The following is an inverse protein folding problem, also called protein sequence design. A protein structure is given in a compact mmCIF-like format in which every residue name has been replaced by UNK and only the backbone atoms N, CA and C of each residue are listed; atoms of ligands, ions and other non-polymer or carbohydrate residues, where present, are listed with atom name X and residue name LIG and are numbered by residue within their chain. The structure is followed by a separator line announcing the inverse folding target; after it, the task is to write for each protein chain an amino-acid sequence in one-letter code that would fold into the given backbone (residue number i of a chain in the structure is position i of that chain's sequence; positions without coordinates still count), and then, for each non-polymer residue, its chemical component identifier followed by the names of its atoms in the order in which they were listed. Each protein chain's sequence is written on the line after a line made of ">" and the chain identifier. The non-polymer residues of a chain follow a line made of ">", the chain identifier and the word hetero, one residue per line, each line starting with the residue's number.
data_IF_284250721266
#
_entry.id   IF_284250721266
#
_cell.length_a   1.000
_cell.length_b   1.000
_cell.length_c   1.000
_cell.angle_alpha   90.00
_cell.angle_beta   90.00
_cell.angle_gamma   90.00
#
_symmetry.space_group_name_H-M   'P 1'
#
loop_
_entity.id
_entity.type
_entity.pdbx_description
1 polymer ?
#
# COMPACT_ATOMS: atom_id res chain seq x y z
N UNK A 1 -41.17 -24.27 -44.18
CA UNK A 1 -42.80 -23.77 -43.84
C UNK A 1 -43.10 -24.85 -42.46
N UNK A 2 -42.78 -25.99 -42.67
CA UNK A 2 -43.01 -27.09 -41.99
C UNK A 2 -42.51 -26.40 -40.14
N UNK A 3 -41.53 -26.27 -39.67
CA UNK A 3 -41.05 -25.69 -38.81
C UNK A 3 -41.74 -24.20 -37.83
N UNK A 4 -42.04 -23.45 -38.98
CA UNK A 4 -43.04 -22.37 -38.99
C UNK A 4 -43.72 -22.52 -38.45
N UNK A 5 -45.14 -23.72 -39.01
CA UNK A 5 -46.21 -23.43 -38.42
C UNK A 5 -46.19 -24.42 -37.15
N UNK A 6 -45.09 -25.27 -37.19
CA UNK A 6 -45.10 -25.57 -35.86
C UNK A 6 -44.54 -25.12 -34.91
N UNK A 7 -44.21 -24.37 -35.13
CA UNK A 7 -43.44 -23.14 -34.02
C UNK A 7 -45.02 -22.12 -33.39
N UNK A 8 -45.34 -21.76 -33.87
CA UNK A 8 -46.69 -20.75 -33.71
C UNK A 8 -47.62 -21.90 -33.39
N UNK A 9 -47.63 -22.90 -33.52
CA UNK A 9 -48.58 -24.08 -32.48
C UNK A 9 -48.21 -24.04 -30.78
N UNK A 10 -46.66 -24.50 -31.14
CA UNK A 10 -46.53 -24.37 -29.26
C UNK A 10 -46.23 -22.58 -28.90
N UNK A 11 -46.31 -21.97 -29.66
CA UNK A 11 -46.55 -20.51 -29.17
C UNK A 11 -47.99 -20.71 -28.71
N UNK A 12 -48.80 -20.80 -29.49
CA UNK A 12 -50.12 -20.66 -29.52
C UNK A 12 -50.51 -21.38 -27.95
N UNK A 13 -49.82 -22.58 -27.63
CA UNK A 13 -50.23 -23.94 -26.55
C UNK A 13 -49.43 -23.09 -25.25
N UNK A 14 -48.85 -21.93 -24.97
CA UNK A 14 -47.80 -21.66 -24.11
C UNK A 14 -46.77 -22.03 -24.08
N UNK A 15 -46.03 -23.05 -25.12
CA UNK A 15 -45.16 -23.63 -24.62
C UNK A 15 -43.89 -23.16 -25.09
N UNK A 16 -43.17 -21.99 -24.65
CA UNK A 16 -42.08 -21.28 -25.16
C UNK A 16 -40.84 -22.02 -25.73
N UNK A 17 -41.06 -23.14 -24.87
CA UNK A 17 -39.42 -23.64 -25.44
C UNK A 17 -39.41 -24.70 -26.41
N UNK A 18 -40.36 -25.10 -26.51
CA UNK A 18 -40.53 -25.93 -28.00
C UNK A 18 -41.31 -24.92 -29.15
N UNK A 19 -41.80 -23.74 -28.98
CA UNK A 19 -41.92 -22.45 -29.45
C UNK A 19 -40.19 -22.03 -30.27
N UNK A 20 -39.71 -21.92 -29.23
CA UNK A 20 -38.25 -21.21 -29.19
C UNK A 20 -37.37 -22.34 -30.38
N UNK A 21 -37.19 -23.52 -30.11
CA UNK A 21 -36.64 -24.66 -30.40
C UNK A 21 -37.18 -24.63 -32.63
N UNK A 22 -38.15 -24.49 -32.52
CA UNK A 22 -39.06 -24.62 -33.90
C UNK A 22 -38.45 -23.11 -34.33
N UNK A 23 -39.25 -21.94 -33.88
CA UNK A 23 -38.79 -20.65 -34.34
C UNK A 23 -37.25 -21.12 -34.76
N UNK A 24 -36.12 -21.53 -34.33
CA UNK A 24 -34.38 -21.44 -34.12
C UNK A 24 -34.10 -22.38 -35.53
N UNK A 25 -34.91 -23.36 -35.84
CA UNK A 25 -35.21 -24.44 -36.97
C UNK A 25 -35.34 -23.89 -38.33
N UNK A 26 -36.56 -22.93 -38.22
CA UNK A 26 -37.29 -22.64 -39.38
C UNK A 26 -35.99 -21.04 -39.06
N UNK A 27 -35.36 -20.28 -38.68
CA UNK A 27 -34.81 -18.78 -38.50
C UNK A 27 -33.62 -19.80 -39.60
N UNK A 28 -33.01 -20.33 -38.76
CA UNK A 28 -31.82 -21.16 -39.58
C UNK A 28 -31.66 -21.51 -41.02
N UNK A 29 -32.97 -22.54 -41.22
CA UNK A 29 -33.48 -23.06 -42.63
C UNK A 29 -33.57 -21.06 -43.62
N UNK A 30 -34.33 -20.82 -42.69
CA UNK A 30 -34.35 -19.33 -43.95
C UNK A 30 -33.30 -18.52 -44.23
N UNK A 31 -32.03 -18.69 -43.28
CA UNK A 31 -30.74 -18.02 -43.39
C UNK A 31 -29.87 -18.93 -44.42
N UNK A 32 -30.26 -20.56 -44.30
CA UNK A 32 -29.44 -21.51 -44.99
C UNK A 32 -29.88 -20.86 -46.75
N UNK A 33 -30.93 -21.06 -46.86
CA UNK A 33 -32.03 -21.09 -48.06
C UNK A 33 -32.15 -19.48 -48.80
N UNK A 34 -31.05 -18.36 -48.13
CA UNK A 34 -30.66 -17.20 -47.79
C UNK A 34 -32.33 -16.09 -48.82
N UNK A 35 -33.74 -17.13 -47.85
CA UNK A 35 -34.83 -16.49 -47.32
C UNK A 35 -34.42 -14.84 -46.39
N UNK A 36 -34.79 -14.00 -47.23
CA UNK A 36 -34.49 -12.62 -46.50
C UNK A 36 -35.73 -11.90 -45.78
N UNK A 37 -36.95 -13.16 -45.73
CA UNK A 37 -38.19 -12.58 -44.75
C UNK A 37 -38.26 -12.42 -43.62
N UNK A 38 -36.92 -13.33 -43.03
CA UNK A 38 -36.61 -13.85 -41.20
C UNK A 38 -38.00 -13.25 -40.67
N UNK A 39 -38.67 -13.64 -40.72
CA UNK A 39 -40.23 -13.54 -39.95
C UNK A 39 -40.23 -14.57 -38.70
N UNK A 40 -39.21 -15.66 -39.00
CA UNK A 40 -39.09 -16.72 -37.75
C UNK A 40 -38.24 -15.97 -37.02
N UNK A 41 -37.19 -15.12 -37.44
CA UNK A 41 -35.95 -14.90 -36.70
C UNK A 41 -36.48 -13.57 -35.77
N UNK A 42 -37.36 -13.04 -36.38
CA UNK A 42 -37.92 -11.83 -35.70
C UNK A 42 -39.05 -12.26 -34.42
N UNK A 43 -39.61 -13.34 -34.47
CA UNK A 43 -40.91 -13.70 -33.66
C UNK A 43 -39.56 -14.47 -32.30
N UNK A 44 -38.73 -15.19 -32.64
CA UNK A 44 -37.54 -15.69 -32.07
C UNK A 44 -37.09 -14.78 -30.83
N UNK A 45 -36.47 -13.82 -31.89
CA UNK A 45 -36.14 -12.46 -30.98
C UNK A 45 -36.70 -12.35 -30.04
N UNK A 46 -38.24 -11.84 -30.64
CA UNK A 46 -39.07 -11.87 -28.91
C UNK A 46 -39.37 -12.58 -27.97
N UNK A 47 -39.33 -14.15 -28.09
CA UNK A 47 -39.51 -14.68 -27.32
C UNK A 47 -38.23 -15.04 -26.45
N UNK A 48 -37.17 -14.65 -27.19
CA UNK A 48 -35.43 -14.45 -26.51
C UNK A 48 -35.87 -13.02 -25.24
N UNK A 49 -36.23 -12.40 -26.22
CA UNK A 49 -36.42 -11.12 -25.33
C UNK A 49 -37.09 -11.40 -23.74
N UNK A 50 -38.02 -12.17 -23.97
CA UNK A 50 -38.82 -12.46 -22.94
C UNK A 50 -38.71 -13.17 -21.63
N UNK A 51 -37.74 -14.41 -22.28
CA UNK A 51 -36.90 -14.91 -21.78
C UNK A 51 -35.75 -14.07 -21.07
N UNK A 52 -35.49 -12.78 -20.74
CA UNK A 52 -34.11 -12.69 -20.11
C UNK A 52 -33.02 -12.02 -20.81
N UNK A 53 -32.94 -12.98 -22.20
CA UNK A 53 -31.85 -12.61 -23.37
C UNK A 53 -31.37 -11.98 -23.89
N UNK A 54 -31.10 -10.61 -23.27
CA UNK A 54 -31.33 -9.23 -23.82
C UNK A 54 -30.45 -9.27 -25.09
N UNK A 55 -29.16 -9.55 -25.10
CA UNK A 55 -27.91 -9.51 -25.85
C UNK A 55 -28.52 -10.36 -27.41
N UNK A 56 -28.84 -11.36 -27.25
CA UNK A 56 -29.28 -12.60 -28.09
C UNK A 56 -30.54 -11.79 -29.28
N UNK A 57 -31.14 -11.72 -28.17
CA UNK A 57 -32.63 -10.97 -28.71
C UNK A 57 -32.01 -9.53 -29.49
N UNK A 58 -31.67 -8.32 -28.97
CA UNK A 58 -30.97 -7.61 -29.78
C UNK A 58 -30.26 -7.66 -30.83
N UNK A 59 -29.43 -8.62 -31.21
CA UNK A 59 -28.70 -9.18 -32.41
C UNK A 59 -29.77 -9.95 -33.27
N UNK A 60 -30.51 -10.35 -32.94
CA UNK A 60 -31.33 -11.42 -33.83
C UNK A 60 -32.54 -10.44 -34.52
N UNK A 61 -33.23 -9.39 -33.53
CA UNK A 61 -33.92 -8.42 -34.27
C UNK A 61 -33.40 -7.19 -35.15
N UNK A 62 -31.81 -7.42 -34.75
CA UNK A 62 -30.68 -6.36 -35.57
C UNK A 62 -31.19 -6.65 -36.79
N UNK A 63 -30.69 -7.91 -37.30
CA UNK A 63 -30.79 -8.67 -38.38
C UNK A 63 -31.84 -8.86 -39.00
N UNK A 64 -32.78 -9.29 -38.46
CA UNK A 64 -34.24 -9.19 -38.72
C UNK A 64 -34.77 -7.91 -39.45
N UNK A 65 -34.29 -7.12 -39.02
CA UNK A 65 -34.31 -5.36 -39.48
C UNK A 65 -33.73 -5.13 -40.64
N UNK A 66 -32.39 -5.16 -40.73
CA UNK A 66 -31.54 -5.18 -41.47
C UNK A 66 -32.12 -5.94 -42.95
N UNK A 67 -32.49 -7.51 -42.67
CA UNK A 67 -32.94 -7.96 -44.17
C UNK A 67 -34.45 -7.33 -44.08
N UNK A 68 -35.49 -7.08 -43.44
CA UNK A 68 -36.68 -6.46 -44.21
C UNK A 68 -36.63 -5.32 -44.88
N UNK A 69 -35.16 -4.24 -44.31
CA UNK A 69 -35.07 -2.80 -45.35
C UNK A 69 -34.01 -3.46 -46.56
N UNK A 70 -33.90 -4.17 -46.67
CA UNK A 70 -32.93 -4.86 -47.81
C UNK A 70 -34.05 -5.72 -48.81
N UNK A 71 -35.11 -6.18 -48.35
CA UNK A 71 -35.74 -6.89 -48.82
C UNK A 71 -36.91 -6.08 -49.69
N UNK A 72 -37.38 -4.63 -48.98
CA UNK A 72 -37.89 -3.35 -49.16
C UNK A 72 -39.58 -4.18 -48.83
N UNK A 73 -39.52 -4.64 -47.54
CA UNK A 73 -40.91 -5.87 -46.89
C UNK A 73 -41.60 -4.84 -45.98
N UNK A 74 -42.37 -3.65 -46.76
CA UNK A 74 -42.97 -2.73 -45.61
C UNK A 74 -43.68 -3.12 -44.75
N UNK A 75 -44.52 -4.24 -44.82
CA UNK A 75 -45.60 -4.80 -43.60
C UNK A 75 -44.02 -5.14 -42.40
N UNK A 76 -43.39 -6.01 -42.73
CA UNK A 76 -42.33 -6.78 -41.95
C UNK A 76 -41.26 -5.36 -41.18
N UNK A 77 -41.02 -4.28 -42.27
CA UNK A 77 -40.34 -3.18 -41.52
C UNK A 77 -41.02 -2.32 -40.38
N UNK A 78 -42.32 -2.52 -40.72
CA UNK A 78 -42.94 -1.79 -39.91
C UNK A 78 -43.18 -2.16 -38.36
N UNK A 79 -43.90 -3.65 -38.55
CA UNK A 79 -43.77 -4.71 -37.35
C UNK A 79 -42.96 -4.43 -36.24
N UNK A 80 -40.99 -5.21 -37.19
CA UNK A 80 -40.14 -4.63 -36.69
C UNK A 80 -39.73 -3.58 -36.32
N UNK A 81 -39.87 -2.86 -36.54
CA UNK A 81 -39.70 -1.61 -36.13
C UNK A 81 -39.83 -1.05 -34.76
N UNK A 82 -41.32 -1.55 -34.57
CA UNK A 82 -41.63 -0.68 -33.36
C UNK A 82 -40.74 -1.98 -31.76
N UNK A 83 -40.69 -3.10 -32.54
CA UNK A 83 -40.35 -4.01 -31.86
C UNK A 83 -38.51 -4.19 -31.79
N UNK A 84 -37.91 -3.88 -32.77
CA UNK A 84 -36.42 -3.37 -32.67
C UNK A 84 -36.31 -1.90 -31.65
N UNK A 85 -37.25 -1.15 -31.65
CA UNK A 85 -36.57 0.08 -30.70
C UNK A 85 -37.25 -0.15 -29.26
N UNK A 86 -37.18 -0.88 -29.02
CA UNK A 86 -37.80 -1.46 -27.94
C UNK A 86 -36.90 -2.42 -26.98
N UNK A 87 -36.52 -3.45 -27.71
CA UNK A 87 -35.33 -4.07 -27.64
C UNK A 87 -33.67 -3.53 -27.36
N UNK A 88 -34.12 -2.15 -28.46
CA UNK A 88 -32.82 -1.58 -28.54
C UNK A 88 -32.26 -0.34 -27.09
N UNK A 89 -33.72 0.11 -27.13
CA UNK A 89 -33.65 0.53 -26.06
C UNK A 89 -33.27 -0.08 -24.64
N UNK A 90 -33.67 -1.40 -24.12
CA UNK A 90 -33.30 -2.36 -23.50
C UNK A 90 -32.12 -2.54 -23.44
N UNK A 91 -31.01 -2.58 -24.25
CA UNK A 91 -29.69 -2.97 -24.58
C UNK A 91 -28.96 -2.19 -24.38
N UNK A 92 -29.51 -0.71 -24.92
CA UNK A 92 -28.88 0.56 -24.47
C UNK A 92 -28.92 0.73 -22.85
N UNK A 93 -29.75 0.30 -22.42
CA UNK A 93 -29.80 1.37 -20.91
C UNK A 93 -29.04 -0.08 -20.20
N UNK A 94 -28.93 -1.22 -20.52
CA UNK A 94 -28.16 -2.64 -19.77
C UNK A 94 -26.57 -2.29 -20.15
N UNK A 95 -26.60 -1.87 -21.28
CA UNK A 95 -24.98 -1.15 -22.04
C UNK A 95 -24.19 0.28 -20.87
N UNK A 96 -25.54 0.90 -20.70
CA UNK A 96 -25.37 2.13 -19.93
C UNK A 96 -24.97 1.85 -18.36
N UNK A 97 -25.48 1.09 -18.07
CA UNK A 97 -25.60 0.05 -16.42
C UNK A 97 -24.00 -0.03 -16.36
N UNK A 98 -23.60 -1.41 -16.90
CA UNK A 98 -22.18 -1.76 -17.09
C UNK A 98 -20.97 -0.72 -17.32
N UNK A 99 -21.02 0.24 -18.43
CA UNK A 99 -20.05 1.35 -18.53
C UNK A 99 -20.40 2.21 -16.95
N UNK A 100 -21.45 2.41 -16.38
CA UNK A 100 -20.90 3.40 -14.95
C UNK A 100 -20.74 2.53 -14.03
N UNK A 101 -21.21 0.97 -13.53
CA UNK A 101 -20.24 -0.23 -13.06
C UNK A 101 -18.86 0.17 -13.25
N UNK A 102 -18.50 -0.03 -14.57
CA UNK A 102 -17.05 0.02 -14.71
C UNK A 102 -16.55 1.23 -14.44
N UNK A 103 -16.23 2.11 -14.96
CA UNK A 103 -16.31 3.74 -14.43
C UNK A 103 -16.11 3.62 -12.96
N UNK A 104 -17.08 3.40 -11.86
CA UNK A 104 -17.31 3.59 -10.45
C UNK A 104 -16.32 2.34 -10.13
N UNK A 105 -16.09 1.50 -10.44
CA UNK A 105 -14.68 -0.04 -9.99
C UNK A 105 -13.17 1.28 -10.39
N UNK A 106 -13.41 1.72 -11.94
CA UNK A 106 -12.20 2.56 -12.33
C UNK A 106 -11.53 3.77 -11.00
N UNK A 107 -12.93 4.51 -11.16
CA UNK A 107 -12.50 5.66 -10.24
C UNK A 107 -11.82 4.86 -8.62
N UNK A 108 -12.76 4.16 -7.94
CA UNK A 108 -12.07 3.84 -6.72
C UNK A 108 -10.75 2.91 -6.89
N UNK A 109 -10.43 2.46 -7.72
CA UNK A 109 -9.10 2.10 -7.61
C UNK A 109 -7.84 3.08 -7.82
N UNK A 110 -8.24 4.08 -8.74
CA UNK A 110 -7.88 4.94 -8.50
C UNK A 110 -7.10 6.05 -7.20
N UNK A 111 -8.49 6.01 -6.32
CA UNK A 111 -8.54 6.21 -5.13
C UNK A 111 -7.68 5.65 -3.99
N UNK A 112 -7.18 4.50 -4.25
CA UNK A 112 -7.01 3.40 -3.36
C UNK A 112 -5.43 3.38 -3.89
N UNK A 113 -4.73 3.57 -5.05
CA UNK A 113 -3.79 4.05 -5.43
C UNK A 113 -3.12 5.62 -5.13
N UNK A 114 -3.84 6.35 -4.56
CA UNK A 114 -3.81 8.06 -4.50
C UNK A 114 -3.25 7.65 -3.10
N UNK A 115 -3.98 7.19 -2.16
CA UNK A 115 -4.01 6.70 -0.89
C UNK A 115 -2.83 5.90 -0.45
N UNK A 116 -2.23 5.01 -1.10
CA UNK A 116 -0.98 4.01 -1.58
C UNK A 116 0.07 4.93 -1.88
N UNK A 117 -0.11 5.93 -2.36
CA UNK A 117 1.17 6.73 -2.83
C UNK A 117 1.32 8.16 -2.02
N UNK A 118 0.12 8.28 -0.71
CA UNK A 118 0.46 9.50 0.22
C UNK A 118 1.28 8.51 1.30
N UNK A 119 0.88 7.21 1.27
CA UNK A 119 1.28 6.45 2.43
C UNK A 119 3.38 6.02 2.31
N UNK A 120 2.99 6.03 1.23
CA UNK A 120 4.21 5.33 1.37
C UNK A 120 5.59 6.48 0.80
N UNK A 121 5.47 8.18 0.51
CA UNK A 121 5.50 9.39 0.63
C UNK A 121 6.58 9.56 2.13
N UNK A 122 5.17 9.50 3.17
CA UNK A 122 4.77 9.68 4.35
C UNK A 122 6.01 8.91 5.01
N UNK A 123 6.10 7.42 4.16
CA UNK A 123 6.94 6.25 5.24
C UNK A 123 8.17 6.53 4.93
N UNK A 124 8.31 7.22 3.18
CA UNK A 124 10.03 7.61 3.39
C UNK A 124 10.61 8.96 3.79
N UNK A 125 9.61 10.19 4.42
CA UNK A 125 10.22 10.72 5.19
C UNK A 125 10.18 10.58 6.76
N UNK A 126 9.21 9.64 7.22
CA UNK A 126 9.87 9.04 8.32
C UNK A 126 11.15 8.32 8.60
N UNK A 127 11.30 7.17 7.44
CA UNK A 127 12.27 6.61 7.53
C UNK A 127 13.81 7.66 7.25
N UNK A 128 13.99 8.55 7.10
CA UNK A 128 14.90 8.86 6.73
C UNK A 128 15.11 10.29 7.78
N UNK A 129 13.91 10.41 8.83
CA UNK A 129 14.46 11.21 9.91
C UNK A 129 14.71 10.11 11.02
N UNK A 130 14.34 8.58 10.91
CA UNK A 130 14.93 8.32 12.21
C UNK A 130 16.72 7.87 11.37
N UNK A 131 16.67 7.72 10.53
CA UNK A 131 18.24 7.33 10.02
C UNK A 131 19.20 8.99 10.45
N UNK A 132 18.55 10.27 10.51
CA UNK A 132 19.00 11.14 10.98
C UNK A 132 19.30 11.45 12.53
N UNK A 133 18.11 10.91 13.11
CA UNK A 133 18.25 10.97 14.78
C UNK A 133 19.22 9.53 14.86
N UNK A 134 19.47 8.43 14.33
CA UNK A 134 20.35 7.58 14.78
C UNK A 134 21.79 7.95 14.65
N UNK A 135 22.01 9.00 13.34
CA UNK A 135 23.33 9.50 12.68
C UNK A 135 23.90 10.06 13.87
N UNK A 136 22.50 10.89 14.61
CA UNK A 136 22.95 12.31 16.31
C UNK A 136 23.36 11.28 17.22
N UNK A 137 22.80 10.14 17.66
CA UNK A 137 22.81 9.65 18.82
C UNK A 137 23.91 8.46 18.34
N UNK A 138 24.39 8.55 17.22
CA UNK A 138 26.16 7.88 17.19
C UNK A 138 26.79 8.48 17.58
N UNK A 139 27.01 10.14 17.00
CA UNK A 139 27.62 11.05 17.20
C UNK A 139 27.79 11.78 18.39
N UNK A 140 26.63 11.68 19.36
CA UNK A 140 26.72 12.09 20.93
C UNK A 140 27.06 10.70 21.85
N UNK A 141 27.14 9.39 21.58
CA UNK A 141 27.91 8.45 22.06
C UNK A 141 28.98 8.61 21.86
N UNK A 142 29.69 8.72 20.59
CA UNK A 142 31.39 8.67 20.51
C UNK A 142 31.57 10.03 21.16
N UNK A 143 30.99 11.18 21.22
CA UNK A 143 31.19 12.48 22.18
C UNK A 143 31.38 12.28 24.04
N UNK A 144 30.57 11.33 24.00
CA UNK A 144 30.73 11.06 25.28
C UNK A 144 31.48 10.10 25.88
N UNK A 145 31.92 8.93 25.15
CA UNK A 145 32.64 7.84 25.41
C UNK A 145 34.25 9.04 25.14
N UNK A 146 34.43 9.86 24.91
CA UNK A 146 35.50 10.75 24.51
C UNK A 146 35.71 11.29 25.79
N UNK A 147 34.92 11.70 26.55
CA UNK A 147 34.64 12.51 27.66
C UNK A 147 34.99 12.00 28.87
N UNK A 148 34.38 10.84 28.47
CA UNK A 148 34.62 9.81 29.63
C UNK A 148 35.96 9.14 30.01
N UNK A 149 36.31 9.01 28.57
CA UNK A 149 38.12 7.99 28.53
C UNK A 149 38.99 9.33 29.07
N UNK A 150 38.66 10.86 28.87
CA UNK A 150 39.78 12.15 28.98
C UNK A 150 39.54 12.22 31.21
N UNK A 151 38.03 12.13 31.12
CA UNK A 151 37.89 12.41 32.41
C UNK A 151 38.63 10.98 33.49
N UNK A 152 38.54 10.09 32.82
CA UNK A 152 39.19 8.72 33.37
C UNK A 152 40.47 9.29 33.60
N UNK A 153 41.40 9.32 32.65
CA UNK A 153 42.94 9.96 32.15
C UNK A 153 42.89 10.91 33.53
N UNK A 154 41.96 12.07 33.75
CA UNK A 154 42.57 13.43 34.75
C UNK A 154 42.20 12.77 36.00
N UNK A 155 41.31 11.73 36.44
CA UNK A 155 41.27 11.11 37.35
C UNK A 155 42.25 10.56 38.29
N UNK A 156 42.84 9.61 37.05
CA UNK A 156 44.16 9.15 37.51
C UNK A 156 45.39 9.88 37.77
N UNK A 157 45.64 11.18 36.83
CA UNK A 157 46.34 11.81 37.11
C UNK A 157 46.23 12.66 38.64
N UNK A 158 44.99 12.84 38.52
CA UNK A 158 45.13 13.50 39.80
C UNK A 158 45.01 12.47 41.47
N UNK A 159 44.99 11.24 41.03
CA UNK A 159 45.22 10.42 42.14
C UNK A 159 46.91 10.27 42.22
N UNK A 160 47.55 10.19 41.53
CA UNK A 160 49.41 10.39 41.29
C UNK A 160 49.33 11.49 41.82
N UNK A 161 49.39 12.74 41.73
CA UNK A 161 49.45 14.04 42.86
C UNK A 161 48.90 13.57 43.99
N UNK A 162 47.79 13.16 44.27
CA UNK A 162 47.40 13.37 45.72
C UNK A 162 48.80 11.66 46.31
N UNK A 163 48.90 10.90 45.33
CA UNK A 163 50.28 10.05 46.22
C UNK A 163 51.54 10.85 46.24
N UNK A 164 51.95 11.28 45.34
CA UNK A 164 53.24 12.18 45.13
C UNK A 164 53.44 13.03 46.89
N UNK A 165 51.82 14.10 46.82
CA UNK A 165 51.77 14.93 48.38
C UNK A 165 52.08 13.49 49.24
N UNK A 166 51.71 13.02 49.45
CA UNK A 166 51.63 11.97 50.87
C UNK A 166 53.04 11.64 50.78
N UNK A 167 53.83 11.26 50.06
CA UNK A 167 55.00 10.98 49.99
C UNK A 167 55.91 11.78 50.86
N UNK A 168 55.34 13.21 50.09
CA UNK A 168 56.22 14.18 50.53
C UNK A 168 56.00 14.58 51.83
N UNK A 169 54.48 14.81 52.00
CA UNK A 169 54.14 15.38 53.55
C UNK A 169 54.59 14.32 54.84
N UNK A 170 54.85 12.46 54.33
CA UNK A 170 55.38 11.52 54.80
C UNK A 170 56.80 11.99 55.19
N UNK A 171 57.67 12.16 54.07
CA UNK A 171 59.21 12.66 54.48
C UNK A 171 59.20 13.86 55.29
N UNK A 172 58.37 15.18 55.26
CA UNK A 172 58.72 16.12 56.13
C UNK A 172 57.90 15.16 57.85
N UNK A 173 57.17 14.79 57.88
CA UNK A 173 56.76 14.33 59.57
C UNK A 173 57.83 13.50 59.80
N UNK A 174 59.07 12.76 59.24
CA UNK A 174 59.80 11.58 59.59
C UNK A 174 61.02 12.87 59.55
N UNK A 175 60.97 14.11 58.64
CA UNK A 175 62.31 14.89 59.10
C UNK A 175 62.16 15.75 60.40
N UNK A 176 60.97 16.05 60.48
CA UNK A 176 60.70 16.78 61.83
C UNK A 176 61.21 16.61 62.65
N UNK A 177 60.39 14.75 62.98
CA UNK A 177 60.44 13.72 64.04
C UNK A 177 62.17 13.30 64.52
N UNK A 178 63.20 13.42 63.10
CA UNK A 178 64.37 12.91 63.37
C UNK A 178 64.89 14.32 63.90
N UNK A 179 64.55 15.68 63.95
CA UNK A 179 64.86 17.22 64.07
C UNK A 179 64.63 17.03 65.49
N UNK A 180 63.19 16.41 65.76
CA UNK A 180 62.72 16.74 67.60
C UNK A 180 63.84 15.58 68.27
N UNK A 181 63.94 14.43 67.76
CA UNK A 181 64.48 13.57 68.85
C UNK A 181 66.04 14.03 68.98
N UNK A 182 66.90 14.48 67.38
CA UNK A 182 68.03 15.06 68.05
C UNK A 182 68.25 16.26 68.50
N UNK A 183 67.15 17.34 68.65
CA UNK A 183 67.13 18.23 70.05
C UNK A 183 66.81 17.71 71.22
N UNK A 184 66.11 16.94 71.56
CA UNK A 184 66.24 16.24 72.90
C UNK A 184 67.15 15.80 73.02
N UNK A 185 67.72 15.27 72.38
CA UNK A 185 69.07 14.41 72.81
C UNK A 185 70.18 15.55 73.50
N UNK A 186 70.10 16.57 72.77
CA UNK A 186 71.20 17.74 72.87
C UNK A 186 70.82 18.69 73.86
N UNK A 187 69.49 18.63 73.94
CA UNK A 187 69.13 19.24 75.43
C UNK A 187 68.98 18.74 76.33
N UNK A 188 69.23 16.97 76.42
CA UNK A 188 69.78 16.35 77.50
C UNK A 188 71.12 16.54 78.05
N UNK A 189 72.03 16.97 77.13
CA UNK A 189 73.28 16.65 77.04
C UNK A 189 74.08 17.84 78.11
N UNK A 190 73.48 18.90 78.21
CA UNK A 190 73.65 20.06 79.02
C UNK A 190 74.51 20.75 78.56
N UNK A 191 75.53 20.66 77.25
CA UNK A 191 76.44 21.13 76.85
C UNK A 191 75.67 22.26 75.31
N UNK A 192 75.39 23.75 76.06
CA UNK A 192 74.77 24.74 75.58
C UNK A 192 75.74 24.85 74.42
N UNK A 193 77.27 24.83 74.03
CA UNK A 193 77.69 24.78 73.00
C UNK A 193 77.58 24.03 71.67
N UNK A 194 77.05 22.96 71.70
CA UNK A 194 76.30 21.81 70.95
C UNK A 194 74.85 22.14 70.56
N UNK A 195 73.83 22.80 71.29
CA UNK A 195 72.72 23.42 71.52
C UNK A 195 72.51 24.34 70.23
N UNK A 196 73.75 25.55 70.23
CA UNK A 196 74.01 26.64 69.66
C UNK A 196 74.21 26.20 67.99
N UNK A 197 75.45 25.60 67.96
CA UNK A 197 75.78 24.64 66.71
C UNK A 197 74.63 23.49 66.03
N UNK A 198 73.44 22.89 66.31
CA UNK A 198 72.70 22.42 65.63
C UNK A 198 71.37 23.68 66.02
N UNK A 199 71.22 24.19 65.99
CA UNK A 199 70.30 25.72 65.53
C UNK A 199 71.02 26.24 64.62
N UNK A 200 72.10 26.64 64.52
CA UNK A 200 73.06 26.96 63.18
C UNK A 200 72.97 26.31 62.00
N UNK A 201 72.95 24.97 62.06
CA UNK A 201 73.05 23.92 60.73
C UNK A 201 72.07 23.39 60.19
N UNK A 202 70.63 24.21 60.53
CA UNK A 202 69.33 23.66 60.24
C UNK A 202 68.57 24.75 59.26
#
# INVERSE_FOLDING_TARGET
>A
ILAYSLASAYQGKGDSKNAVRYFTISAISDVINGTRENRSLRILAKLIFESGDIDRAYAYMKNAMEDAILCNARINTIEASDMYLFIDKAFQEKEKRKFVIISSLLSSLCLVCILLFILFTQLKKQKKKVEQANKSLSYHLDEIQNINSALADSSKIKEEYVGLYMEQYTNYITQIDSFKKRALKIAKSEDISKVVSFLKSS
#
